data_IF_637774501649
#
_entry.id   IF_637774501649
#
_cell.length_a   1.000
_cell.length_b   1.000
_cell.length_c   1.000
_cell.angle_alpha   90.00
_cell.angle_beta   90.00
_cell.angle_gamma   90.00
#
_symmetry.space_group_name_H-M   'P 1'
#
loop_
_entity.id
_entity.type
_entity.pdbx_description
1 polymer ?
#
# COMPACT_ATOMS: atom_id res chain seq x y z
N UNK A 1 -15.73 9.04 2.77
CA UNK A 1 -15.02 8.69 3.66
C UNK A 1 -13.79 9.38 4.40
N UNK A 2 -12.90 9.64 5.21
CA UNK A 2 -11.68 9.81 5.76
C UNK A 2 -10.82 9.29 4.92
N UNK A 3 -9.75 9.61 4.00
CA UNK A 3 -8.70 8.88 4.17
C UNK A 3 -7.60 8.56 4.77
N UNK A 4 -7.11 7.29 4.87
CA UNK A 4 -6.35 6.30 5.92
C UNK A 4 -5.02 6.73 5.08
N UNK A 5 -4.23 6.42 6.18
CA UNK A 5 -2.86 6.52 5.98
C UNK A 5 -1.69 5.89 7.35
N UNK A 6 -0.85 4.71 6.71
CA UNK A 6 -0.07 4.39 7.18
C UNK A 6 1.55 4.77 7.07
N UNK A 7 2.28 4.53 8.04
CA UNK A 7 3.21 5.18 7.83
C UNK A 7 4.22 4.44 9.44
N UNK A 8 5.35 3.90 8.42
CA UNK A 8 6.50 3.16 8.96
C UNK A 8 7.98 3.99 8.85
N UNK A 9 8.67 3.14 9.24
CA UNK A 9 10.03 4.26 9.09
C UNK A 9 10.77 3.52 7.73
N UNK A 10 10.41 4.57 6.68
CA UNK A 10 10.74 4.47 4.97
C UNK A 10 10.24 3.75 3.98
N UNK A 11 8.50 3.57 4.90
CA UNK A 11 7.70 3.27 3.84
C UNK A 11 6.02 3.90 4.45
N UNK A 12 5.52 4.71 3.35
CA UNK A 12 3.71 4.55 3.95
C UNK A 12 3.18 4.41 2.41
N UNK A 13 1.88 4.51 3.10
CA UNK A 13 0.42 4.38 2.18
C UNK A 13 -0.37 4.89 2.59
N UNK A 14 -1.50 5.82 1.76
CA UNK A 14 -2.44 6.30 1.42
C UNK A 14 -3.22 5.87 1.04
N UNK A 15 -4.44 5.63 1.92
CA UNK A 15 -6.12 5.05 0.98
C UNK A 15 -6.69 6.07 0.83
N UNK A 16 -7.18 6.23 -0.02
CA UNK A 16 -8.13 7.20 -0.25
C UNK A 16 -9.66 6.90 -0.93
N UNK A 17 -10.58 6.80 -0.37
CA UNK A 17 -12.03 6.29 -0.54
C UNK A 17 -12.26 7.12 -1.85
N UNK A 18 -12.61 6.57 -2.92
CA UNK A 18 -13.13 7.05 -4.38
C UNK A 18 -14.64 7.01 -4.36
N UNK A 19 -15.55 7.17 -5.44
CA UNK A 19 -16.81 7.64 -5.11
C UNK A 19 -17.90 6.39 -5.53
N UNK A 20 -17.13 5.42 -5.85
CA UNK A 20 -17.67 4.26 -6.01
C UNK A 20 -17.44 3.39 -4.56
N UNK A 21 -17.32 3.39 -3.55
CA UNK A 21 -16.76 3.09 -2.66
C UNK A 21 -15.15 1.90 -2.67
N UNK A 22 -14.62 2.04 -3.56
CA UNK A 22 -13.21 1.39 -3.54
C UNK A 22 -11.91 2.34 -3.14
N UNK A 23 -10.91 2.04 -2.43
CA UNK A 23 -9.96 2.67 -2.06
C UNK A 23 -8.90 2.58 -3.27
N UNK A 24 -8.27 4.09 -3.10
CA UNK A 24 -7.05 4.23 -3.82
C UNK A 24 -5.75 3.95 -3.25
N UNK A 25 -4.88 3.26 -3.02
CA UNK A 25 -3.75 3.15 -2.17
C UNK A 25 -2.46 3.94 -3.12
N UNK A 26 -2.23 4.96 -2.24
CA UNK A 26 -1.00 5.35 -2.90
C UNK A 26 0.68 5.12 -2.16
N UNK A 27 1.76 4.37 -2.57
CA UNK A 27 2.33 3.54 -1.80
C UNK A 27 3.92 4.09 -2.20
N UNK A 28 4.74 4.67 -1.38
CA UNK A 28 6.08 5.01 -1.24
C UNK A 28 7.20 4.49 -0.81
N UNK A 29 8.16 4.11 -0.91
CA UNK A 29 9.36 3.36 0.35
C UNK A 29 10.64 4.34 -0.42
N UNK A 30 11.29 4.24 0.23
CA UNK A 30 12.94 3.95 0.57
C UNK A 30 14.13 3.77 0.03
N UNK A 31 13.60 1.99 1.01
CA UNK A 31 14.69 1.20 0.09
C UNK A 31 13.71 0.09 0.10
N UNK A 32 12.24 -0.26 0.64
CA UNK A 32 12.18 -2.10 0.31
C UNK A 32 11.16 -1.65 -0.92
N UNK A 33 11.11 -2.40 -1.84
CA UNK A 33 10.32 -2.71 -2.99
C UNK A 33 8.98 -2.97 -2.89
N UNK A 34 8.18 -2.52 -3.05
CA UNK A 34 6.43 -2.60 -2.92
C UNK A 34 5.98 -2.85 -4.58
N UNK A 35 5.96 -2.90 -5.26
CA UNK A 35 5.97 -2.64 -7.08
C UNK A 35 4.95 -4.04 -6.71
N UNK A 36 5.56 -5.24 -6.45
CA UNK A 36 4.77 -6.57 -6.24
C UNK A 36 3.97 -6.58 -5.04
N UNK A 37 3.68 -5.88 -4.04
CA UNK A 37 2.52 -6.16 -3.62
C UNK A 37 1.13 -5.33 -3.57
N UNK A 38 1.77 -3.94 -4.77
CA UNK A 38 0.96 -3.41 -5.84
C UNK A 38 -0.15 -3.72 -6.49
N UNK A 39 0.51 -4.98 -7.69
CA UNK A 39 -0.02 -6.00 -8.64
C UNK A 39 -0.69 -6.97 -7.90
N UNK A 40 -0.39 -7.52 -6.68
CA UNK A 40 -1.74 -8.26 -5.92
C UNK A 40 -2.53 -7.65 -6.00
N UNK A 41 -2.58 -6.35 -5.96
CA UNK A 41 -3.90 -5.39 -5.58
C UNK A 41 -3.98 -5.03 -6.20
N UNK A 42 -4.44 -5.12 -7.64
CA UNK A 42 -5.16 -4.50 -8.93
C UNK A 42 -3.94 -3.09 -9.19
N UNK A 43 -3.06 -3.17 -8.95
CA UNK A 43 -1.82 -1.70 -9.43
C UNK A 43 -0.49 -2.00 -10.06
N UNK A 44 0.02 -1.69 -9.93
CA UNK A 44 1.66 -1.71 -10.01
C UNK A 44 2.56 -0.61 -9.55
N UNK A 45 3.61 -0.35 -10.81
CA UNK A 45 4.25 0.70 -10.38
C UNK A 45 6.09 0.93 -10.57
N UNK A 46 6.40 1.63 -10.23
CA UNK A 46 8.18 1.56 -9.79
C UNK A 46 8.50 0.92 -8.37
N UNK A 47 9.21 0.11 -8.04
CA UNK A 47 9.63 -0.55 -7.09
C UNK A 47 9.12 0.11 -5.68
N UNK A 48 9.93 1.83 -5.61
CA UNK A 48 9.80 2.60 -4.30
C UNK A 48 8.63 3.51 -4.95
N UNK A 49 7.60 3.83 -5.74
CA UNK A 49 6.37 4.52 -6.17
C UNK A 49 5.25 3.62 -6.79
N UNK A 50 4.37 2.87 -5.80
CA UNK A 50 3.41 2.13 -6.50
C UNK A 50 2.34 2.95 -6.02
N UNK A 51 1.14 2.72 -6.90
CA UNK A 51 -0.41 3.07 -6.54
C UNK A 51 -0.95 1.49 -6.93
N UNK A 52 -2.04 1.34 -5.89
CA UNK A 52 -3.12 -0.21 -6.32
C UNK A 52 -4.61 0.87 -5.61
N UNK A 53 -5.05 -0.52 -6.19
CA UNK A 53 -6.55 -0.37 -5.33
C UNK A 53 -7.09 -1.84 -4.47
N UNK A 54 -7.82 -1.09 -3.46
CA UNK A 54 -8.75 -2.37 -2.78
C UNK A 54 -10.04 -1.82 -2.93
N UNK A 55 -10.88 -2.60 -2.33
CA UNK A 55 -12.03 -3.24 -2.57
C UNK A 55 -12.98 -2.97 -1.13
N UNK A 56 -12.14 -2.70 -0.05
CA UNK A 56 -13.05 -3.27 0.72
C UNK A 56 -12.29 -3.00 2.42
N UNK A 57 -12.48 -2.72 3.35
CA UNK A 57 -11.22 -2.36 4.69
C UNK A 57 -10.57 -3.24 4.83
N UNK A 58 -11.37 -4.55 5.08
CA UNK A 58 -10.26 -6.00 5.26
C UNK A 58 -8.93 -5.90 3.83
N UNK A 59 -9.13 -5.62 2.79
CA UNK A 59 -8.31 -5.83 1.91
C UNK A 59 -7.32 -4.28 2.48
N UNK A 60 -7.68 -3.24 2.71
CA UNK A 60 -6.59 -2.08 3.31
C UNK A 60 -6.04 -2.82 4.37
N UNK A 61 -6.79 -3.88 5.17
CA UNK A 61 -5.42 -4.20 6.01
C UNK A 61 -4.88 -5.27 5.96
N UNK A 62 -5.19 -5.87 4.81
CA UNK A 62 -4.33 -6.90 4.36
C UNK A 62 -2.99 -6.37 3.65
N UNK A 63 -3.15 -5.01 2.76
CA UNK A 63 -2.42 -4.44 2.37
C UNK A 63 -1.13 -3.51 3.54
N UNK A 64 -1.54 -3.20 4.51
CA UNK A 64 -0.69 -3.00 5.47
C UNK A 64 0.12 -4.15 6.04
N UNK A 65 -0.59 -5.20 6.10
CA UNK A 65 0.18 -6.83 6.56
C UNK A 65 0.96 -6.70 5.57
N UNK A 66 0.83 -6.85 4.60
CA UNK A 66 1.60 -7.31 3.24
C UNK A 66 3.03 -5.96 3.12
N UNK A 67 3.10 -4.82 3.32
CA UNK A 67 3.66 -3.83 3.70
C UNK A 67 4.45 -3.74 4.88
N UNK A 68 3.89 -4.17 6.21
CA UNK A 68 4.69 -4.70 7.46
C UNK A 68 5.68 -5.39 6.84
N UNK A 69 5.04 -6.72 6.59
CA UNK A 69 6.42 -7.96 5.94
C UNK A 69 7.20 -7.81 4.98
N UNK A 70 7.38 -6.71 4.19
CA UNK A 70 8.23 -6.55 3.05
C UNK A 70 9.01 -5.51 3.44
N UNK A 71 8.90 -4.70 4.45
CA UNK A 71 9.45 -3.71 5.69
C UNK A 71 10.54 -4.62 6.32
N UNK A 72 9.82 -5.96 7.20
CA UNK A 72 10.66 -6.65 8.25
C UNK A 72 11.88 -7.32 7.53
N UNK A 73 11.26 -7.90 6.20
CA UNK A 73 12.18 -8.83 5.18
C UNK A 73 13.66 -7.73 5.07
N UNK A 74 13.29 -6.76 4.28
CA UNK A 74 14.29 -5.72 3.74
C UNK A 74 15.18 -5.24 5.39
N UNK A 75 14.53 -5.19 6.27
CA UNK A 75 15.35 -4.62 7.63
C UNK A 75 16.43 -5.72 8.72
N UNK A 76 15.85 -7.16 8.38
CA UNK A 76 15.77 -8.30 8.54
C UNK A 76 17.19 -8.74 8.39
#
# INVERSE_FOLDING_TARGET
>A
GAPGRIEEVGLWAIFVEQADGHFRVRMRSKITPINEIAKRHDGGGHPLASGANSYSLEENEQIYKELKEALQIHQG
#
